data_IF_640995949157
#
_entry.id   IF_640995949157
#
_cell.length_a   1.000
_cell.length_b   1.000
_cell.length_c   1.000
_cell.angle_alpha   90.00
_cell.angle_beta   90.00
_cell.angle_gamma   90.00
#
_symmetry.space_group_name_H-M   'P 1'
#
loop_
_entity.id
_entity.type
_entity.pdbx_description
1 polymer ?
#
# COMPACT_ATOMS: atom_id res chain seq x y z
N UNK A 1 27.21 -17.13 -14.40
CA UNK A 1 26.86 -15.72 -13.92
C UNK A 1 27.49 -15.56 -12.34
N UNK A 2 28.57 -15.63 -11.99
CA UNK A 2 28.88 -15.47 -10.30
C UNK A 2 28.04 -13.79 -10.16
N UNK A 3 27.59 -14.36 -8.90
CA UNK A 3 26.29 -13.04 -8.48
C UNK A 3 27.63 -12.06 -7.41
N UNK A 4 27.64 -11.13 -7.97
CA UNK A 4 28.99 -10.34 -6.87
C UNK A 4 28.30 -9.99 -5.96
N UNK A 5 27.71 -10.50 -4.64
CA UNK A 5 26.91 -9.52 -3.51
C UNK A 5 27.89 -8.42 -3.04
N UNK A 6 27.13 -7.31 -3.63
CA UNK A 6 28.39 -6.20 -3.15
C UNK A 6 28.87 -5.73 -1.63
N UNK A 7 29.98 -5.43 -1.17
CA UNK A 7 30.42 -5.05 -0.07
C UNK A 7 29.21 -4.42 1.11
N UNK A 8 28.72 -5.02 2.17
CA UNK A 8 27.96 -4.96 2.82
C UNK A 8 28.26 -3.72 3.73
N UNK A 9 28.87 -2.58 3.00
CA UNK A 9 28.21 -1.42 4.34
C UNK A 9 27.15 -1.55 4.50
N UNK A 10 26.81 -1.04 5.91
CA UNK A 10 25.59 -1.26 6.50
C UNK A 10 24.71 -0.19 6.18
N UNK A 11 23.75 -0.34 5.30
CA UNK A 11 22.78 0.71 4.55
C UNK A 11 21.77 0.90 5.48
N UNK A 12 21.86 2.30 6.13
CA UNK A 12 21.02 2.81 6.64
C UNK A 12 21.41 4.27 7.44
N UNK A 13 22.37 4.76 7.86
CA UNK A 13 22.54 5.45 8.78
C UNK A 13 23.86 6.65 7.47
N UNK A 14 24.35 6.48 6.71
CA UNK A 14 24.78 7.30 5.57
C UNK A 14 24.04 8.63 5.57
N UNK A 15 24.71 9.91 6.01
CA UNK A 15 23.87 11.10 5.46
C UNK A 15 24.07 11.13 4.06
N UNK A 16 23.19 11.61 3.52
CA UNK A 16 22.97 11.85 1.89
C UNK A 16 23.77 13.40 1.79
N UNK A 17 24.92 13.05 1.06
CA UNK A 17 25.35 14.35 0.10
C UNK A 17 24.91 15.46 -0.19
N UNK A 18 25.36 16.38 0.09
CA UNK A 18 24.51 17.59 -0.68
C UNK A 18 24.00 17.25 -2.06
N UNK A 19 24.92 16.69 -2.67
CA UNK A 19 24.17 16.01 -4.09
C UNK A 19 23.48 15.28 -4.30
N UNK A 20 23.38 14.14 -3.62
CA UNK A 20 22.25 12.96 -3.79
C UNK A 20 20.89 13.83 -3.34
N UNK A 21 21.00 14.85 -2.51
CA UNK A 21 19.83 15.28 -1.72
C UNK A 21 19.68 16.49 -3.07
N UNK A 22 19.97 16.63 -4.08
CA UNK A 22 19.95 17.69 -4.52
C UNK A 22 19.70 16.99 -6.25
N UNK A 23 19.97 15.74 -6.36
CA UNK A 23 19.84 14.79 -6.95
C UNK A 23 18.02 14.03 -6.94
N UNK A 24 17.69 13.83 -5.63
CA UNK A 24 16.39 13.18 -5.04
C UNK A 24 15.69 14.42 -5.06
N UNK A 25 15.96 15.44 -4.43
CA UNK A 25 15.00 16.75 -4.63
C UNK A 25 14.61 16.91 -6.57
N UNK A 26 15.46 16.70 -7.54
CA UNK A 26 15.37 17.21 -8.91
C UNK A 26 14.50 16.08 -9.23
N UNK A 27 14.56 14.65 -9.30
CA UNK A 27 13.91 13.93 -9.55
C UNK A 27 12.37 14.14 -9.13
N UNK A 28 11.65 14.86 -7.76
CA UNK A 28 10.85 15.07 -7.18
C UNK A 28 10.57 15.96 -7.70
N UNK A 29 11.21 17.32 -8.00
CA UNK A 29 10.62 18.73 -8.83
C UNK A 29 10.42 18.21 -10.06
N UNK A 30 10.54 17.45 -11.27
CA UNK A 30 10.17 17.42 -12.35
C UNK A 30 8.83 17.80 -12.93
N UNK A 31 7.97 17.79 -12.62
CA UNK A 31 6.13 17.56 -12.49
C UNK A 31 5.58 18.96 -12.41
N UNK A 32 5.70 19.41 -11.85
CA UNK A 32 5.68 21.41 -11.77
C UNK A 32 5.83 22.56 -12.17
N UNK A 33 5.82 22.50 -13.65
CA UNK A 33 5.94 23.51 -14.70
C UNK A 33 4.94 24.81 -14.29
N UNK A 34 4.77 25.40 -13.57
CA UNK A 34 3.75 26.40 -13.51
C UNK A 34 4.33 28.09 -13.06
N UNK A 35 4.54 29.47 -13.62
CA UNK A 35 4.98 30.43 -13.59
C UNK A 35 4.50 31.58 -12.65
N UNK A 36 3.81 31.07 -11.42
CA UNK A 36 2.37 31.06 -10.79
C UNK A 36 2.93 30.38 -9.02
N UNK A 37 3.42 31.35 -8.00
CA UNK A 37 2.85 30.63 -6.63
C UNK A 37 1.66 30.12 -6.42
N UNK A 38 1.73 28.66 -6.31
CA UNK A 38 0.38 28.40 -5.80
C UNK A 38 0.82 27.52 -5.16
N UNK A 39 -0.27 27.24 -3.87
CA UNK A 39 -0.06 26.59 -3.03
C UNK A 39 -0.58 25.38 -3.18
N UNK A 40 0.34 24.35 -3.56
CA UNK A 40 0.24 22.84 -3.71
C UNK A 40 1.45 22.40 -3.51
N UNK A 41 1.17 20.85 -2.83
CA UNK A 41 1.67 19.80 -2.63
C UNK A 41 1.85 18.25 -3.45
N UNK A 42 3.49 17.74 -3.37
CA UNK A 42 3.73 16.66 -3.30
C UNK A 42 2.82 15.64 -2.18
N UNK A 43 2.42 14.65 -2.62
CA UNK A 43 2.78 13.28 -1.20
C UNK A 43 3.16 12.53 -1.32
N UNK A 44 3.40 11.78 -0.65
CA UNK A 44 4.38 10.28 -1.01
C UNK A 44 3.83 8.88 0.01
N UNK A 45 3.15 8.17 -0.79
CA UNK A 45 2.65 7.23 -0.01
C UNK A 45 3.48 6.38 0.35
N UNK A 46 3.78 5.78 1.63
CA UNK A 46 4.37 4.23 1.39
C UNK A 46 3.87 2.93 1.86
N UNK A 47 3.70 1.94 1.32
CA UNK A 47 2.24 1.09 1.40
C UNK A 47 3.25 -0.29 1.70
N UNK A 48 3.07 -0.86 2.87
CA UNK A 48 4.40 -1.57 3.10
C UNK A 48 3.30 -3.44 3.55
N UNK A 49 3.69 -4.18 2.56
CA UNK A 49 2.68 -5.58 2.49
C UNK A 49 3.92 -7.03 3.43
N UNK A 50 3.79 -6.79 4.63
CA UNK A 50 4.56 -8.04 5.29
C UNK A 50 4.02 -9.50 4.82
N UNK A 51 5.61 -10.27 5.20
CA UNK A 51 4.88 -11.49 4.46
C UNK A 51 4.02 -12.37 5.56
N UNK A 52 3.74 -13.69 5.04
CA UNK A 52 2.96 -14.61 5.88
C UNK A 52 3.34 -14.80 7.16
N UNK A 53 2.61 -15.01 8.10
CA UNK A 53 2.92 -14.90 9.83
C UNK A 53 4.17 -14.17 10.18
N UNK A 54 4.36 -12.76 9.39
CA UNK A 54 5.36 -11.77 9.67
C UNK A 54 3.84 -10.44 10.36
N UNK A 55 4.47 -9.96 11.58
CA UNK A 55 3.68 -8.96 12.47
C UNK A 55 3.91 -7.73 13.01
N UNK A 56 4.47 -6.44 12.12
CA UNK A 56 5.41 -6.06 13.76
C UNK A 56 5.08 -5.81 15.11
N UNK A 57 4.03 -5.81 15.12
CA UNK A 57 3.46 -5.16 16.98
C UNK A 57 3.87 -6.70 17.51
N UNK A 58 3.88 -7.77 17.08
CA UNK A 58 4.10 -9.24 17.97
C UNK A 58 5.99 -9.40 17.75
N UNK A 59 5.93 -9.34 16.77
CA UNK A 59 7.86 -9.03 16.10
C UNK A 59 8.93 -8.38 16.69
N UNK A 60 8.09 -6.76 16.97
CA UNK A 60 9.38 -5.64 17.12
C UNK A 60 8.24 -5.01 18.55
N UNK A 61 7.21 -4.54 18.21
CA UNK A 61 6.92 -3.48 19.56
C UNK A 61 6.41 -4.37 20.49
N UNK A 62 6.08 -5.45 20.52
CA UNK A 62 6.20 -6.08 22.21
C UNK A 62 7.11 -7.03 22.29
N UNK A 63 8.22 -6.98 21.84
CA UNK A 63 10.04 -7.13 22.69
C UNK A 63 10.64 -5.86 22.54
N UNK A 64 10.91 -5.99 24.26
CA UNK A 64 11.83 -4.96 24.69
C UNK A 64 13.26 -5.32 24.31
N UNK A 65 14.13 -6.50 24.28
CA UNK A 65 15.49 -6.49 23.74
C UNK A 65 15.12 -6.58 22.11
N UNK A 66 16.01 -5.45 22.14
CA UNK A 66 16.35 -5.25 20.37
C UNK A 66 16.79 -6.36 19.65
N UNK A 67 17.36 -7.14 20.50
CA UNK A 67 18.61 -8.42 19.82
C UNK A 67 17.24 -9.59 19.60
N UNK A 68 16.24 -9.30 20.02
CA UNK A 68 15.34 -10.59 20.27
C UNK A 68 14.59 -10.41 19.16
N UNK A 69 14.40 -9.52 18.56
CA UNK A 69 13.12 -9.07 17.34
C UNK A 69 13.54 -9.88 16.24
N UNK A 70 12.35 -10.27 15.73
CA UNK A 70 12.62 -11.11 14.46
C UNK A 70 11.30 -10.59 13.58
N UNK A 71 11.50 -9.26 13.21
CA UNK A 71 10.59 -8.42 12.18
C UNK A 71 11.32 -9.02 11.08
N UNK A 72 10.60 -8.55 9.71
CA UNK A 72 11.00 -8.58 8.49
C UNK A 72 11.75 -7.33 7.55
N UNK A 73 12.66 -7.53 6.99
CA UNK A 73 12.75 -6.25 5.90
C UNK A 73 11.54 -5.19 5.82
N UNK A 74 10.49 -6.01 5.35
CA UNK A 74 9.13 -4.84 5.55
C UNK A 74 9.02 -3.95 6.46
N UNK A 75 9.52 -4.23 7.47
CA UNK A 75 9.74 -3.68 8.95
C UNK A 75 10.41 -2.11 9.26
N UNK A 76 11.45 -2.80 8.64
CA UNK A 76 13.13 -1.96 8.86
C UNK A 76 12.73 -1.08 7.67
N UNK A 77 12.26 -1.04 6.80
CA UNK A 77 11.57 -0.11 5.58
C UNK A 77 10.46 0.65 5.54
N UNK A 78 9.55 -0.02 6.92
CA UNK A 78 8.19 1.02 6.93
C UNK A 78 8.96 1.75 7.94
N UNK A 79 9.90 1.64 9.21
CA UNK A 79 10.50 2.73 10.07
C UNK A 79 11.44 3.25 9.47
N UNK A 80 12.28 2.90 8.63
CA UNK A 80 12.88 4.26 7.74
C UNK A 80 12.33 5.27 7.21
N UNK A 81 10.68 4.77 6.98
CA UNK A 81 10.34 5.82 5.64
C UNK A 81 10.02 6.94 6.40
N UNK A 82 9.88 8.21 6.31
CA UNK A 82 9.58 9.35 6.11
C UNK A 82 7.88 9.44 7.43
N UNK A 83 7.79 9.98 8.53
CA UNK A 83 6.64 9.49 8.89
C UNK A 83 6.44 11.37 9.17
N UNK A 84 5.76 12.15 8.44
CA UNK A 84 5.60 13.47 8.54
C UNK A 84 3.97 13.89 7.55
N UNK A 85 3.09 13.49 8.20
CA UNK A 85 1.85 13.71 7.80
C UNK A 85 1.47 14.93 7.16
N UNK A 86 2.09 16.16 8.15
CA UNK A 86 1.83 17.91 7.79
C UNK A 86 2.58 18.17 6.34
N UNK A 87 4.05 17.17 6.24
CA UNK A 87 4.48 17.26 4.65
C UNK A 87 4.15 16.31 4.17
N UNK A 88 2.64 15.70 4.28
CA UNK A 88 2.54 14.77 2.71
C UNK A 88 2.79 13.25 2.80
N UNK A 89 3.52 13.33 4.22
CA UNK A 89 4.66 11.46 4.25
C UNK A 89 3.57 10.95 5.09
N UNK A 90 3.29 9.55 3.97
CA UNK A 90 1.79 8.67 4.66
C UNK A 90 2.70 7.49 4.81
N UNK A 91 3.00 6.71 5.49
CA UNK A 91 3.38 5.60 5.57
C UNK A 91 2.48 4.61 6.36
N UNK A 92 2.05 3.12 5.38
CA UNK A 92 1.22 2.29 5.66
C UNK A 92 1.34 0.70 5.93
N UNK A 93 1.79 0.54 7.24
CA UNK A 93 2.20 -1.02 7.41
C UNK A 93 1.03 -2.24 7.22
N UNK A 94 0.98 -3.16 6.51
CA UNK A 94 0.07 -4.41 6.71
C UNK A 94 0.95 -5.82 7.20
N UNK A 95 0.01 -6.05 8.30
CA UNK A 95 0.55 -7.50 8.54
C UNK A 95 0.45 -8.16 7.50
N UNK A 96 1.02 -9.57 7.75
CA UNK A 96 1.22 -10.25 7.18
C UNK A 96 -0.04 -11.43 7.34
N UNK A 97 -0.40 -12.33 6.05
CA UNK A 97 -1.56 -12.83 6.40
C UNK A 97 -1.46 -14.09 7.58
N UNK A 98 -2.64 -14.64 8.17
CA UNK A 98 -2.17 -15.25 8.90
C UNK A 98 -2.01 -15.05 10.56
N UNK A 99 -1.85 -13.74 10.65
CA UNK A 99 -1.39 -13.23 11.85
C UNK A 99 -2.46 -11.66 12.19
N UNK A 100 -2.80 -11.71 13.33
CA UNK A 100 -3.79 -10.38 14.09
C UNK A 100 -3.90 -8.97 13.05
N UNK A 101 -4.79 -8.75 12.41
CA UNK A 101 -5.14 -7.16 11.96
C UNK A 101 -6.66 -6.92 12.30
N UNK A 102 -6.63 -6.07 13.62
CA UNK A 102 -7.97 -5.81 14.21
C UNK A 102 -8.90 -4.81 13.15
N UNK A 103 -7.84 -3.82 11.89
CA UNK A 103 -8.29 -2.97 11.36
C UNK A 103 -9.41 -3.73 10.11
N UNK A 104 -9.42 -5.53 9.97
CA UNK A 104 -9.86 -6.07 9.10
C UNK A 104 -10.75 -6.96 10.23
N UNK A 105 -10.71 -6.95 11.26
CA UNK A 105 -11.66 -7.96 12.01
C UNK A 105 -10.83 -9.36 12.38
N UNK A 106 -9.78 -9.74 11.68
CA UNK A 106 -9.00 -10.76 11.92
C UNK A 106 -8.07 -10.29 13.50
N UNK A 107 -8.55 -11.30 14.38
CA UNK A 107 -8.54 -10.60 15.89
C UNK A 107 -6.94 -11.93 16.12
N UNK A 108 -7.14 -12.93 15.64
CA UNK A 108 -6.20 -14.18 16.22
C UNK A 108 -5.22 -14.43 15.00
N UNK A 109 -4.06 -15.29 15.24
CA UNK A 109 -3.46 -16.43 14.37
C UNK A 109 -4.51 -17.24 13.92
N UNK A 110 -3.92 -17.41 12.55
CA UNK A 110 -4.86 -18.21 11.72
C UNK A 110 -3.97 -19.34 11.10
N UNK A 111 -4.01 -20.40 11.32
CA UNK A 111 -3.31 -21.79 10.14
C UNK A 111 -3.86 -21.49 9.10
N UNK A 112 -5.37 -21.63 8.66
CA UNK A 112 -5.75 -21.11 7.15
C UNK A 112 -5.53 -19.79 6.51
N UNK A 113 -4.92 -18.81 7.53
CA UNK A 113 -4.87 -17.76 6.88
C UNK A 113 -3.10 -17.99 6.76
N UNK A 114 -2.18 -18.64 7.08
CA UNK A 114 -0.85 -18.77 6.82
C UNK A 114 -0.67 -20.09 5.60
N UNK A 115 -1.68 -21.17 5.41
CA UNK A 115 -1.83 -22.19 4.61
C UNK A 115 -2.48 -21.66 3.22
N UNK A 116 -3.75 -20.41 3.25
CA UNK A 116 -4.57 -20.64 2.22
C UNK A 116 -4.79 -19.14 1.43
N UNK A 117 -4.14 -18.32 2.66
CA UNK A 117 -3.79 -16.78 2.24
C UNK A 117 -5.12 -16.47 2.20
N UNK A 118 -6.17 -17.09 3.79
CA UNK A 118 -7.61 -16.14 3.94
C UNK A 118 -6.98 -14.98 4.61
N UNK A 119 -7.95 -14.18 4.35
CA UNK A 119 -7.70 -12.47 4.63
C UNK A 119 -6.39 -11.61 3.73
N UNK A 120 -6.04 -12.08 2.61
CA UNK A 120 -5.22 -11.52 1.53
C UNK A 120 -6.00 -10.45 1.11
N UNK A 121 -7.52 -10.42 0.67
CA UNK A 121 -8.16 -9.49 0.14
C UNK A 121 -8.54 -8.36 1.19
N UNK A 122 -8.70 -8.68 1.82
CA UNK A 122 -9.18 -7.78 3.41
C UNK A 122 -8.15 -6.51 3.81
N UNK A 123 -7.07 -7.08 3.30
CA UNK A 123 -5.81 -6.46 3.50
C UNK A 123 -5.63 -5.42 2.16
N UNK A 124 -5.75 -5.88 1.04
CA UNK A 124 -5.68 -5.15 0.04
C UNK A 124 -7.19 -4.14 -0.11
N UNK A 125 -8.29 -4.63 0.27
CA UNK A 125 -9.22 -3.36 0.73
C UNK A 125 -8.65 -1.93 1.40
N UNK A 126 -8.07 -2.86 2.93
CA UNK A 126 -7.65 -1.58 3.53
C UNK A 126 -6.56 -0.59 3.32
N UNK A 127 -5.45 -1.67 2.69
CA UNK A 127 -4.48 -0.67 1.86
C UNK A 127 -4.98 0.26 0.49
N UNK A 128 -6.29 -0.37 0.13
CA UNK A 128 -6.96 0.43 -1.15
C UNK A 128 -7.52 2.12 -0.14
N UNK A 129 -8.15 1.71 1.05
CA UNK A 129 -9.06 2.75 1.31
C UNK A 129 -7.74 3.77 2.46
N UNK A 130 -6.76 3.22 2.15
CA UNK A 130 -5.42 4.25 2.97
C UNK A 130 -5.23 5.00 2.04
N UNK A 131 -4.72 4.55 0.91
CA UNK A 131 -4.71 5.65 -0.38
C UNK A 131 -5.68 6.71 -0.64
N UNK A 132 -6.82 6.81 -0.76
CA UNK A 132 -7.98 7.86 -0.15
C UNK A 132 -7.83 8.43 1.19
N UNK A 133 -7.40 7.70 2.14
CA UNK A 133 -7.24 8.61 2.87
C UNK A 133 -5.84 9.77 3.40
N UNK A 134 -4.76 8.37 3.01
CA UNK A 134 -3.59 9.79 2.66
C UNK A 134 -4.04 11.04 1.93
N UNK A 135 -4.61 10.55 0.80
CA UNK A 135 -4.98 11.96 -0.45
C UNK A 135 -6.20 13.29 0.71
N UNK A 136 -7.01 12.66 1.42
CA UNK A 136 -8.04 13.67 2.33
C UNK A 136 -7.13 13.90 3.40
N UNK A 137 -6.09 13.17 4.14
CA UNK A 137 -5.53 13.51 5.06
C UNK A 137 -4.31 14.81 4.70
N UNK A 138 -3.65 14.69 3.77
CA UNK A 138 -2.99 15.87 3.68
C UNK A 138 -3.67 16.83 3.11
N UNK A 139 -4.83 17.06 3.11
CA UNK A 139 -5.62 18.40 2.65
C UNK A 139 -6.19 19.27 4.28
N UNK A 140 -6.87 17.66 4.62
CA UNK A 140 -8.15 17.90 6.00
C UNK A 140 -7.51 17.64 7.46
N UNK A 141 -6.42 16.71 7.71
CA UNK A 141 -5.63 16.52 8.17
C UNK A 141 -6.37 15.51 9.44
N UNK A 142 -7.60 14.66 8.74
CA UNK A 142 -8.64 13.69 8.67
C UNK A 142 -8.55 12.43 7.51
N UNK A 143 -9.27 10.93 8.00
CA UNK A 143 -9.65 10.37 6.63
C UNK A 143 -10.87 10.73 6.30
N UNK A 144 -10.83 10.04 5.15
CA UNK A 144 -12.47 9.97 4.30
C UNK A 144 -13.07 9.17 5.07
N UNK A 145 -12.43 7.85 4.53
CA UNK A 145 -13.16 6.93 5.37
C UNK A 145 -13.36 5.98 6.89
N UNK A 146 -13.52 6.99 8.16
CA UNK A 146 -13.02 6.54 9.43
C UNK A 146 -12.52 4.77 9.20
N UNK A 147 -12.38 4.45 10.21
CA UNK A 147 -11.95 2.88 10.49
C UNK A 147 -12.91 1.41 11.05
N UNK A 148 -13.69 2.71 11.54
CA UNK A 148 -15.42 1.59 11.86
C UNK A 148 -15.89 1.67 10.69
N UNK A 149 -15.94 2.80 9.62
CA UNK A 149 -16.82 2.70 8.28
C UNK A 149 -15.76 1.68 7.52
N UNK A 150 -14.45 1.46 7.11
CA UNK A 150 -13.92 1.25 6.60
C UNK A 150 -13.63 -0.60 7.38
N UNK A 151 -13.79 -0.70 8.25
CA UNK A 151 -13.99 -2.01 9.04
C UNK A 151 -15.57 -2.93 8.45
N UNK A 152 -16.37 -1.94 8.81
CA UNK A 152 -17.62 -2.42 8.09
C UNK A 152 -18.08 -2.79 6.71
N UNK A 153 -17.37 -1.99 6.39
CA UNK A 153 -17.12 -2.29 4.33
C UNK A 153 -16.28 -3.46 4.32
N UNK A 154 -15.79 -3.67 4.74
CA UNK A 154 -14.29 -4.98 4.89
C UNK A 154 -15.00 -6.33 4.76
N UNK A 155 -16.00 -6.43 6.07
CA UNK A 155 -16.41 -7.24 6.48
C UNK A 155 -17.99 -7.41 6.00
N UNK A 156 -18.26 -6.55 5.43
CA UNK A 156 -19.59 -7.20 4.90
C UNK A 156 -19.56 -7.53 3.57
N UNK A 157 -20.23 -9.66 3.41
CA UNK A 157 -20.80 -9.46 2.15
C UNK A 157 -21.15 -8.58 1.03
N UNK A 158 -21.89 -8.06 0.97
CA UNK A 158 -23.17 -6.68 0.53
C UNK A 158 -22.05 -6.00 -0.13
N UNK A 159 -21.08 -5.49 0.22
CA UNK A 159 -19.98 -4.53 0.09
C UNK A 159 -18.71 -4.85 -0.51
N UNK A 160 -17.86 -5.04 0.09
CA UNK A 160 -16.59 -5.76 -0.20
C UNK A 160 -15.99 -7.05 0.46
N UNK A 161 -16.66 -7.95 1.22
CA UNK A 161 -15.93 -9.50 1.60
C UNK A 161 -16.85 -10.51 0.48
N UNK A 162 -15.65 -11.12 -0.31
CA UNK A 162 -15.67 -11.93 -0.85
C UNK A 162 -16.08 -11.58 -2.74
N UNK A 163 -15.28 -10.83 -2.65
CA UNK A 163 -15.48 -9.92 -4.13
C UNK A 163 -14.34 -10.39 -5.38
N UNK A 164 -14.29 -11.33 -5.03
CA UNK A 164 -12.65 -11.92 -5.99
C UNK A 164 -13.12 -12.88 -7.16
N UNK A 165 -14.98 -13.05 -7.23
CA UNK A 165 -15.22 -13.81 -8.42
C UNK A 165 -16.08 -13.43 -9.31
N UNK A 166 -16.17 -13.48 -10.55
CA UNK A 166 -16.79 -13.26 -12.11
C UNK A 166 -17.86 -12.44 -12.07
N UNK A 167 -18.86 -11.99 -10.77
CA UNK A 167 -19.65 -10.95 -11.37
C UNK A 167 -20.12 -9.58 -10.33
N UNK A 168 -18.68 -8.95 -9.68
CA UNK A 168 -18.52 -8.11 -8.43
C UNK A 168 -18.76 -6.47 -9.05
N UNK A 169 -19.77 -6.04 -9.80
CA UNK A 169 -19.66 -4.60 -9.74
C UNK A 169 -19.92 -4.13 -7.94
N UNK A 170 -19.42 -4.71 -7.03
CA UNK A 170 -19.41 -4.27 -6.05
C UNK A 170 -18.52 -3.71 -5.03
N UNK A 171 -17.34 -4.16 -5.75
CA UNK A 171 -16.08 -3.32 -5.50
C UNK A 171 -15.93 -2.19 -6.27
N UNK A 172 -16.12 -2.68 -7.23
CA UNK A 172 -16.24 -1.18 -8.47
C UNK A 172 -17.04 0.13 -7.96
N UNK A 173 -18.12 -0.40 -7.48
CA UNK A 173 -19.52 0.73 -7.15
C UNK A 173 -18.70 1.26 -5.30
N UNK A 174 -18.24 0.49 -4.47
CA UNK A 174 -17.25 1.38 -3.11
C UNK A 174 -16.30 2.03 -3.63
N UNK A 175 -15.68 1.59 -4.95
CA UNK A 175 -14.53 2.83 -4.84
C UNK A 175 -14.90 4.03 -5.99
N UNK A 176 -15.85 3.86 -6.56
CA UNK A 176 -16.42 4.87 -7.31
C UNK A 176 -16.91 5.74 -6.74
N UNK A 177 -17.54 5.43 -5.05
CA UNK A 177 -18.61 6.42 -4.38
C UNK A 177 -17.00 7.11 -3.53
N UNK A 178 -15.83 5.95 -3.53
CA UNK A 178 -15.16 6.69 -2.66
C UNK A 178 -14.68 7.89 -3.62
N UNK A 179 -14.21 7.60 -4.98
CA UNK A 179 -13.54 8.23 -5.68
C UNK A 179 -14.73 9.74 -5.46
N UNK A 180 -15.83 9.88 -5.52
CA UNK A 180 -16.57 10.44 -5.69
C UNK A 180 -16.62 11.59 -4.52
N UNK A 181 -16.88 11.05 -3.46
CA UNK A 181 -16.17 11.28 -2.22
C UNK A 181 -15.30 12.47 -1.53
N UNK A 182 -13.93 11.52 -2.11
CA UNK A 182 -12.78 12.49 -2.65
C UNK A 182 -12.55 13.88 -2.88
N UNK A 183 -13.08 13.59 -4.42
CA UNK A 183 -13.23 14.87 -5.48
C UNK A 183 -14.09 16.16 -4.50
N UNK A 184 -14.85 15.32 -3.91
CA UNK A 184 -15.86 16.77 -3.61
C UNK A 184 -15.26 17.23 -2.12
N UNK A 185 -14.92 15.84 -1.21
CA UNK A 185 -13.97 16.61 -0.13
C UNK A 185 -12.33 17.51 -0.42
N UNK A 186 -11.93 17.55 -1.70
CA UNK A 186 -10.79 18.13 -2.09
C UNK A 186 -11.22 19.27 -2.98
N UNK A 187 -12.28 19.28 -3.34
CA UNK A 187 -12.78 20.60 -4.14
C UNK A 187 -12.34 21.79 -3.76
N UNK A 188 -11.89 22.83 -4.57
CA UNK A 188 -11.35 24.09 -4.02
C UNK A 188 -10.80 23.81 -2.65
N UNK A 189 -10.18 22.94 -2.17
CA UNK A 189 -9.17 23.24 -1.35
C UNK A 189 -8.00 23.31 -0.89
N UNK A 190 -7.53 23.88 -0.41
CA UNK A 190 -5.35 24.24 0.00
C UNK A 190 -5.02 23.40 0.80
N UNK A 191 -4.02 23.15 0.73
CA UNK A 191 -3.10 23.08 -0.38
C UNK A 191 -3.74 21.92 -1.36
N UNK A 192 -3.18 22.08 -2.39
CA UNK A 192 -3.85 21.14 -3.60
C UNK A 192 -2.84 20.35 -4.01
N UNK A 193 -3.52 19.09 -3.89
CA UNK A 193 -1.99 17.99 -4.22
C UNK A 193 -1.84 17.87 -5.75
N UNK A 194 -0.26 18.43 -6.19
CA UNK A 194 0.19 18.55 -7.31
C UNK A 194 0.82 16.97 -7.57
N UNK A 195 0.60 16.44 -6.97
CA UNK A 195 1.00 14.95 -7.23
C UNK A 195 0.68 13.84 -6.36
N UNK A 196 0.67 12.41 -6.29
CA UNK A 196 0.73 11.36 -5.37
C UNK A 196 1.99 10.13 -6.00
N UNK A 197 2.91 10.14 -5.01
CA UNK A 197 4.17 9.45 -5.21
C UNK A 197 3.69 8.73 -4.03
N UNK A 198 3.74 7.04 -4.78
CA UNK A 198 3.58 6.03 -4.45
C UNK A 198 5.04 5.03 -4.35
N UNK A 199 5.33 4.15 -3.21
CA UNK A 199 6.39 3.74 -2.81
C UNK A 199 5.78 1.82 -2.17
N UNK A 200 5.88 1.02 -3.18
CA UNK A 200 5.06 -0.34 -2.19
C UNK A 200 6.03 -1.07 -2.25
N UNK A 201 6.34 -2.14 -1.07
CA UNK A 201 7.26 -2.84 -0.51
C UNK A 201 6.55 -4.34 -0.44
N UNK A 202 6.84 -5.30 -0.58
CA UNK A 202 6.16 -6.81 -0.38
C UNK A 202 7.11 -7.71 0.05
N UNK A 203 7.14 -8.72 1.06
CA UNK A 203 7.90 -10.07 0.93
C UNK A 203 6.81 -10.94 1.11
N UNK A 204 7.20 -12.24 0.60
CA UNK A 204 6.68 -13.39 0.40
C UNK A 204 5.31 -12.85 -0.46
N UNK A 205 4.33 -13.55 0.83
CA UNK A 205 2.87 -13.60 -0.04
C UNK A 205 2.54 -11.69 0.20
N UNK A 206 2.73 -11.10 0.84
CA UNK A 206 3.11 -9.70 0.78
C UNK A 206 3.53 -8.97 -0.31
N UNK A 207 4.08 -9.53 -1.15
CA UNK A 207 5.06 -9.42 -2.26
C UNK A 207 3.94 -9.41 -3.39
N UNK A 208 2.93 -10.70 -3.28
CA UNK A 208 1.95 -10.46 -4.23
C UNK A 208 0.97 -9.98 -3.99
N UNK A 209 0.66 -9.78 -2.84
CA UNK A 209 -0.60 -8.28 -2.08
C UNK A 209 0.06 -7.33 -2.92
N UNK A 210 1.62 -6.41 -2.77
CA UNK A 210 1.98 -5.36 -3.47
C UNK A 210 1.70 -5.37 -4.78
N UNK A 211 1.91 -6.58 -5.64
CA UNK A 211 1.09 -6.75 -6.96
C UNK A 211 -0.01 -6.08 -7.28
N UNK A 212 -0.84 -6.88 -6.45
CA UNK A 212 -2.27 -6.86 -6.43
C UNK A 212 -2.40 -5.48 -6.58
N UNK A 213 -2.24 -4.98 -5.53
CA UNK A 213 -2.42 -3.20 -4.41
C UNK A 213 -2.02 -2.72 -6.13
N UNK A 214 -0.74 -2.96 -6.28
CA UNK A 214 -0.42 -1.96 -7.53
C UNK A 214 -1.49 -1.77 -9.18
N UNK A 215 -1.74 -2.92 -9.12
CA UNK A 215 -2.92 -3.51 -10.60
C UNK A 215 -4.12 -2.60 -10.21
N UNK A 216 -4.92 -2.73 -8.81
CA UNK A 216 -5.89 -2.28 -8.70
C UNK A 216 -6.02 -0.62 -8.19
N UNK A 217 -5.32 -0.48 -8.06
CA UNK A 217 -4.98 1.20 -8.04
C UNK A 217 -5.06 1.52 -9.87
N UNK A 218 -3.91 1.23 -10.10
CA UNK A 218 -3.83 1.43 -11.79
C UNK A 218 -5.57 0.65 -12.11
N UNK A 219 -6.47 0.33 -11.72
CA UNK A 219 -8.15 -0.13 -12.89
C UNK A 219 -8.73 1.28 -11.70
N UNK A 220 -8.45 1.94 -10.65
CA UNK A 220 -8.76 3.29 -10.37
C UNK A 220 -8.38 4.31 -11.08
N UNK A 221 -7.03 4.11 -11.73
CA UNK A 221 -6.58 5.56 -12.49
C UNK A 221 -7.50 5.42 -13.90
N UNK A 222 -6.97 7.03 -14.30
CA UNK A 222 -7.38 7.08 -15.95
C UNK A 222 -6.10 7.45 -16.52
N UNK A 223 -5.91 7.27 -17.64
CA UNK A 223 -4.66 7.79 -18.68
C UNK A 223 -5.06 9.49 -19.21
N UNK A 224 -4.33 9.70 -18.68
CA UNK A 224 -4.19 11.49 -18.78
C UNK A 224 -2.88 12.23 -18.97
N UNK A 225 -2.50 12.85 -20.53
CA UNK A 225 -1.24 13.48 -20.76
C UNK A 225 0.35 12.75 -20.87
N UNK A 226 -0.28 11.46 -21.31
CA UNK A 226 0.79 10.17 -20.87
C UNK A 226 0.96 9.97 -19.79
N UNK A 227 -0.14 10.13 -18.64
CA UNK A 227 0.44 9.46 -16.92
C UNK A 227 -1.02 9.18 -16.44
N UNK A 228 -0.87 8.70 -15.80
CA UNK A 228 -2.14 8.50 -14.84
C UNK A 228 -2.72 9.23 -13.82
N UNK A 229 -4.19 9.46 -14.11
CA UNK A 229 -4.40 10.21 -12.58
C UNK A 229 -5.09 9.54 -11.64
N UNK A 230 -4.81 8.95 -10.31
CA UNK A 230 -5.95 9.00 -9.48
C UNK A 230 -7.04 10.06 -8.66
N UNK A 231 -8.24 9.82 -8.98
CA UNK A 231 -8.78 10.89 -8.59
C UNK A 231 -9.12 12.41 -8.80
N UNK A 232 -8.26 12.19 -10.25
CA UNK A 232 -8.24 13.60 -10.89
C UNK A 232 -6.66 14.21 -10.75
N UNK A 233 -5.76 13.22 -9.70
CA UNK A 233 -4.29 13.70 -9.29
C UNK A 233 -3.66 13.11 -10.15
N UNK A 234 -2.49 13.47 -10.55
CA UNK A 234 -1.37 12.89 -11.09
C UNK A 234 -0.43 11.83 -9.76
N UNK A 235 -1.00 10.40 -10.68
CA UNK A 235 -0.12 9.24 -9.66
C UNK A 235 1.15 8.68 -10.13
N UNK A 236 2.15 8.37 -9.45
CA UNK A 236 3.25 7.51 -10.01
C UNK A 236 3.35 6.91 -9.04
N UNK A 237 3.82 5.32 -9.41
CA UNK A 237 4.62 4.77 -9.23
C UNK A 237 5.80 4.82 -8.97
N UNK A 238 6.73 5.48 -7.99
CA UNK A 238 7.81 5.42 -7.74
C UNK A 238 8.89 4.58 -7.71
N UNK A 239 8.55 3.31 -6.72
CA UNK A 239 9.82 2.32 -6.57
C UNK A 239 8.49 1.48 -6.15
N UNK A 240 8.67 0.20 -6.47
CA UNK A 240 8.22 -1.21 -5.78
C UNK A 240 9.46 -2.50 -5.49
N UNK A 241 9.53 -2.68 -4.53
CA UNK A 241 10.53 -3.73 -3.61
C UNK A 241 9.83 -4.49 -3.20
N UNK A 242 10.47 -5.66 -4.11
CA UNK A 242 9.36 -7.13 -4.01
C UNK A 242 10.70 -7.96 -3.40
N UNK A 243 10.23 -8.52 -2.53
CA UNK A 243 11.25 -9.59 -2.14
C UNK A 243 10.76 -11.02 -1.74
N UNK A 244 11.45 -11.81 -2.36
CA UNK A 244 10.77 -13.45 -2.80
C UNK A 244 9.44 -13.49 -3.01
N UNK A 245 8.96 -12.99 -3.90
CA UNK A 245 7.59 -13.76 -4.18
C UNK A 245 7.17 -14.84 -4.06
N UNK A 246 6.13 -15.17 -3.05
CA UNK A 246 5.48 -16.17 -3.00
C UNK A 246 3.77 -16.30 -3.64
N UNK A 247 3.59 -17.10 -4.54
CA UNK A 247 2.67 -16.68 -5.50
C UNK A 247 1.78 -17.59 -5.19
N UNK A 248 0.77 -17.71 -3.64
CA UNK A 248 -0.31 -18.01 -3.32
C UNK A 248 -1.48 -16.81 -2.54
N UNK A 249 -1.72 -16.01 -2.93
CA UNK A 249 -2.95 -15.70 -2.92
C UNK A 249 -4.80 -15.82 -2.75
N UNK A 250 -5.46 -16.99 -1.81
CA UNK A 250 -6.24 -17.34 -2.29
C UNK A 250 -6.03 -18.49 -2.75
N UNK A 251 -7.01 -19.68 -2.93
CA UNK A 251 -6.86 -20.70 -3.55
C UNK A 251 -6.02 -21.38 -4.50
N UNK A 252 -5.25 -20.65 -4.86
CA UNK A 252 -4.77 -21.05 -6.28
C UNK A 252 -3.47 -22.12 -5.60
N UNK A 253 -3.20 -23.40 -6.33
CA UNK A 253 -2.46 -23.58 -6.32
C UNK A 253 -1.49 -25.01 -5.48
N UNK A 254 -2.97 -25.05 -4.41
CA UNK A 254 -2.79 -26.26 -3.72
C UNK A 254 -3.45 -27.49 -3.81
N UNK A 255 -4.87 -27.34 -4.94
CA UNK A 255 -5.88 -28.08 -5.24
C UNK A 255 -5.14 -28.81 -6.55
N UNK A 256 -5.12 -30.36 -6.69
CA UNK A 256 -4.60 -30.89 -7.43
C UNK A 256 -6.40 -31.55 -8.12
N UNK A 257 -6.29 -30.33 -9.17
CA UNK A 257 -7.73 -30.24 -9.70
C UNK A 257 -7.46 -30.86 -11.19
N UNK A 258 -7.91 -32.50 -11.33
CA UNK A 258 -7.85 -32.79 -12.43
C UNK A 258 -8.06 -32.30 -13.50
N UNK A 259 -7.42 -31.66 -14.39
CA UNK A 259 -7.86 -31.20 -15.85
C UNK A 259 -8.62 -32.27 -16.75
N UNK A 260 -9.93 -32.10 -16.38
CA UNK A 260 -11.02 -32.34 -17.63
C UNK A 260 -11.39 -31.60 -18.55
N UNK A 261 -10.74 -31.77 -19.59
CA UNK A 261 -10.82 -30.44 -20.51
C UNK A 261 -11.91 -30.26 -21.33
N UNK A 262 -11.76 -29.26 -22.11
CA UNK A 262 -12.47 -29.12 -22.96
C UNK A 262 -14.07 -28.49 -22.88
N UNK A 263 -14.49 -27.33 -23.95
CA UNK A 263 -15.51 -26.96 -24.36
C UNK A 263 -16.77 -26.94 -23.46
#
# INVERSE_FOLDING_TARGET
>A
MTAITPDTSLPGLRPLSARELCQRLGASGSIINTKRPHCRQAIWVGMFFDGTNNNKHRDQELIPNPNGRSHSNIVVLHDAFRREDENGYFPFYVPGVGTPFPKIGEMTESSSGKSMATGGEARLYWAMIQLYNAVNRAVHVRNLIADNEALSAIRNPDVLKNGWTVFSGKRRAYFEQAERRLRQSIAHQRPEIAQINVSIFGFSRGAAQARAWANWVLACCKPEGGGYTFCGIPIRFQFMGLFDTVASVGLADSSPIGGDGLM
#
